data_IF_015381847568
#
_entry.id   IF_015381847568
#
_cell.length_a   1.000
_cell.length_b   1.000
_cell.length_c   1.000
_cell.angle_alpha   90.00
_cell.angle_beta   90.00
_cell.angle_gamma   90.00
#
_symmetry.space_group_name_H-M   'P 1'
#
loop_
_entity.id
_entity.type
_entity.pdbx_description
1 polymer ?
2 non-polymer ?
3 non-polymer ?
4 water ?
#
# COMPACT_ATOMS: atom_id res chain seq x y z
N UNK A 6 -27.20 -1.95 1.13
CA UNK A 6 -27.24 -2.03 -0.32
C UNK A 6 -25.84 -1.97 -0.95
N UNK A 7 -24.82 -1.55 -0.22
CA UNK A 7 -23.46 -1.91 -0.61
C UNK A 7 -23.12 -3.29 -0.05
N UNK A 8 -23.76 -3.66 1.07
CA UNK A 8 -23.51 -4.94 1.70
C UNK A 8 -24.28 -6.10 1.05
N UNK A 9 -25.37 -5.83 0.33
CA UNK A 9 -26.10 -6.94 -0.26
C UNK A 9 -25.36 -7.54 -1.46
N UNK A 10 -24.25 -6.94 -1.87
CA UNK A 10 -23.33 -7.62 -2.78
C UNK A 10 -22.51 -8.67 -2.05
N UNK A 11 -22.26 -8.46 -0.75
CA UNK A 11 -21.39 -9.34 0.01
C UNK A 11 -22.12 -10.62 0.43
N UNK A 12 -21.39 -11.72 0.49
CA UNK A 12 -21.92 -12.98 0.95
C UNK A 12 -21.95 -13.01 2.47
N UNK A 13 -23.05 -13.50 3.03
CA UNK A 13 -23.15 -13.67 4.48
C UNK A 13 -22.70 -15.09 4.78
N UNK A 14 -21.69 -15.21 5.59
CA UNK A 14 -21.09 -16.51 5.86
C UNK A 14 -21.54 -16.94 7.23
N UNK A 15 -21.84 -18.19 7.37
CA UNK A 15 -22.27 -18.64 8.68
C UNK A 15 -21.06 -18.94 9.56
N UNK A 16 -21.12 -18.58 10.85
CA UNK A 16 -19.98 -18.84 11.75
C UNK A 16 -19.44 -20.28 11.77
N UNK A 17 -20.27 -21.31 11.53
CA UNK A 17 -19.74 -22.67 11.57
C UNK A 17 -18.87 -23.00 10.38
N UNK A 18 -18.86 -22.15 9.36
CA UNK A 18 -17.95 -22.33 8.23
C UNK A 18 -16.55 -21.78 8.47
N UNK A 19 -16.33 -21.08 9.58
CA UNK A 19 -15.14 -20.27 9.80
C UNK A 19 -14.42 -20.77 11.05
N UNK A 20 -13.13 -21.09 10.89
CA UNK A 20 -12.26 -21.41 12.02
C UNK A 20 -11.14 -20.40 12.06
N UNK A 21 -11.00 -19.70 13.18
CA UNK A 21 -9.86 -18.84 13.42
C UNK A 21 -8.76 -19.71 14.01
N UNK A 22 -7.52 -19.51 13.56
CA UNK A 22 -6.42 -20.38 14.01
C UNK A 22 -5.25 -19.64 14.62
N UNK A 23 -4.88 -18.51 14.08
CA UNK A 23 -3.77 -17.78 14.63
C UNK A 23 -3.92 -16.30 14.47
N UNK A 24 -3.53 -15.52 15.46
CA UNK A 24 -3.59 -14.06 15.40
C UNK A 24 -2.46 -13.54 14.55
N UNK A 25 -2.79 -12.68 13.58
CA UNK A 25 -1.79 -12.10 12.67
C UNK A 25 -1.88 -10.59 12.65
N UNK A 26 -2.79 -10.01 13.41
CA UNK A 26 -2.89 -8.58 13.55
C UNK A 26 -3.80 -8.33 14.72
N UNK A 27 -3.67 -7.14 15.29
CA UNK A 27 -4.49 -6.89 16.46
C UNK A 27 -4.60 -5.40 16.69
N UNK A 28 -5.67 -5.02 17.37
CA UNK A 28 -5.93 -3.66 17.77
C UNK A 28 -6.79 -3.68 19.02
N UNK A 29 -7.27 -2.52 19.44
CA UNK A 29 -8.09 -2.46 20.66
C UNK A 29 -9.48 -3.05 20.45
N UNK A 30 -10.02 -2.97 19.23
CA UNK A 30 -11.42 -3.29 18.99
C UNK A 30 -11.63 -4.60 18.24
N UNK A 31 -10.56 -5.34 18.01
CA UNK A 31 -10.67 -6.64 17.38
C UNK A 31 -9.29 -7.05 16.92
N UNK A 32 -9.23 -8.20 16.27
CA UNK A 32 -7.97 -8.64 15.72
C UNK A 32 -8.16 -9.30 14.35
N UNK A 33 -7.05 -9.61 13.70
CA UNK A 33 -7.07 -10.30 12.42
C UNK A 33 -6.47 -11.67 12.66
N UNK A 34 -7.05 -12.69 12.03
CA UNK A 34 -6.59 -14.07 12.17
C UNK A 34 -6.35 -14.69 10.80
N UNK A 35 -5.35 -15.59 10.73
CA UNK A 35 -5.36 -16.61 9.71
C UNK A 35 -6.35 -17.68 10.14
N UNK A 36 -7.14 -18.16 9.19
CA UNK A 36 -8.07 -19.22 9.47
C UNK A 36 -8.40 -20.05 8.24
N UNK A 37 -9.44 -20.88 8.38
CA UNK A 37 -9.93 -21.70 7.28
C UNK A 37 -11.41 -21.42 7.08
N UNK A 38 -11.84 -21.44 5.83
CA UNK A 38 -13.23 -21.22 5.42
C UNK A 38 -13.76 -22.46 4.69
N UNK A 39 -15.00 -22.84 5.00
CA UNK A 39 -15.73 -23.89 4.27
C UNK A 39 -16.32 -23.40 2.97
N UNK A 46 -11.98 -26.85 1.75
CA UNK A 46 -11.61 -25.89 2.78
C UNK A 46 -10.47 -25.02 2.28
N UNK A 47 -10.42 -23.76 2.69
CA UNK A 47 -9.54 -22.77 2.05
C UNK A 47 -9.00 -21.82 3.10
N UNK A 48 -7.70 -21.48 3.09
CA UNK A 48 -7.20 -20.48 4.03
C UNK A 48 -7.82 -19.13 3.73
N UNK A 49 -8.07 -18.37 4.81
CA UNK A 49 -8.67 -17.04 4.71
C UNK A 49 -8.07 -16.17 5.80
N UNK A 50 -8.21 -14.87 5.63
CA UNK A 50 -7.96 -13.94 6.72
C UNK A 50 -9.29 -13.48 7.28
N UNK A 51 -9.32 -13.27 8.59
CA UNK A 51 -10.53 -13.03 9.34
C UNK A 51 -10.32 -11.83 10.27
N UNK A 52 -11.08 -10.75 10.07
CA UNK A 52 -10.96 -9.56 10.91
C UNK A 52 -12.23 -9.44 11.75
N UNK A 53 -12.08 -9.28 13.07
CA UNK A 53 -13.25 -9.21 13.95
C UNK A 53 -13.46 -7.81 14.50
N UNK A 54 -14.69 -7.58 14.97
CA UNK A 54 -15.09 -6.37 15.66
C UNK A 54 -15.79 -6.76 16.95
N UNK A 55 -15.24 -6.34 18.08
CA UNK A 55 -15.65 -6.81 19.40
C UNK A 55 -16.92 -6.11 19.89
N UNK A 56 -17.67 -6.82 20.74
CA UNK A 56 -18.91 -6.31 21.30
C UNK A 56 -18.70 -4.98 22.00
N UNK A 57 -19.74 -4.14 21.96
CA UNK A 57 -19.62 -2.79 22.49
C UNK A 57 -19.27 -1.76 21.45
N UNK A 58 -19.05 -2.19 20.21
CA UNK A 58 -18.68 -1.24 19.19
C UNK A 58 -19.76 -0.18 19.02
N UNK A 59 -19.34 1.00 18.63
CA UNK A 59 -20.22 2.13 18.40
C UNK A 59 -20.87 2.04 17.01
N UNK A 60 -21.88 2.89 16.81
CA UNK A 60 -22.47 3.02 15.48
C UNK A 60 -21.40 3.38 14.44
N UNK A 61 -20.57 4.37 14.76
CA UNK A 61 -19.49 4.78 13.85
C UNK A 61 -18.55 3.63 13.56
N UNK A 62 -18.17 2.86 14.59
CA UNK A 62 -17.30 1.71 14.37
C UNK A 62 -17.96 0.67 13.46
N UNK A 63 -19.24 0.36 13.70
CA UNK A 63 -19.93 -0.59 12.82
C UNK A 63 -19.98 -0.10 11.38
N UNK A 64 -20.26 1.19 11.19
CA UNK A 64 -20.34 1.75 9.84
C UNK A 64 -18.97 1.71 9.17
N UNK A 65 -17.92 2.10 9.90
CA UNK A 65 -16.56 2.03 9.35
C UNK A 65 -16.16 0.60 9.02
N UNK A 66 -16.44 -0.35 9.91
CA UNK A 66 -15.99 -1.72 9.75
C UNK A 66 -16.69 -2.41 8.60
N UNK A 67 -18.02 -2.39 8.61
CA UNK A 67 -18.75 -2.98 7.51
C UNK A 67 -18.59 -2.17 6.23
N UNK A 68 -18.25 -0.88 6.35
CA UNK A 68 -17.99 -0.08 5.16
C UNK A 68 -16.72 -0.51 4.46
N UNK A 69 -15.71 -0.97 5.20
CA UNK A 69 -14.54 -1.53 4.52
C UNK A 69 -14.95 -2.71 3.65
N UNK A 70 -15.81 -3.59 4.19
CA UNK A 70 -16.22 -4.74 3.39
C UNK A 70 -17.10 -4.32 2.23
N UNK A 71 -17.99 -3.38 2.48
CA UNK A 71 -18.82 -2.82 1.42
C UNK A 71 -18.00 -2.26 0.27
N UNK A 72 -16.94 -1.51 0.59
CA UNK A 72 -16.07 -0.96 -0.44
C UNK A 72 -15.33 -2.07 -1.19
N UNK A 73 -14.70 -2.99 -0.45
CA UNK A 73 -13.98 -4.10 -1.09
C UNK A 73 -14.88 -4.94 -1.97
N UNK A 74 -16.15 -5.09 -1.60
CA UNK A 74 -17.02 -5.94 -2.41
C UNK A 74 -17.42 -5.31 -3.73
N UNK A 75 -17.20 -4.01 -3.89
CA UNK A 75 -17.42 -3.34 -5.16
C UNK A 75 -16.32 -3.59 -6.17
N UNK A 76 -15.22 -4.22 -5.77
CA UNK A 76 -14.05 -4.33 -6.62
C UNK A 76 -13.81 -5.78 -7.04
N UNK A 77 -13.29 -5.96 -8.25
CA UNK A 77 -12.87 -7.27 -8.77
C UNK A 77 -11.62 -7.09 -9.62
N UNK A 78 -10.45 -7.20 -9.00
CA UNK A 78 -9.21 -6.98 -9.72
C UNK A 78 -8.10 -7.82 -9.07
N UNK A 79 -7.21 -8.37 -9.90
CA UNK A 79 -6.14 -9.26 -9.45
C UNK A 79 -5.29 -8.61 -8.37
N UNK A 80 -5.16 -7.28 -8.39
CA UNK A 80 -4.29 -6.56 -7.47
C UNK A 80 -5.02 -5.84 -6.35
N UNK A 81 -6.24 -6.26 -6.05
CA UNK A 81 -7.00 -5.69 -4.94
C UNK A 81 -7.46 -6.86 -4.10
N UNK A 82 -7.28 -6.76 -2.77
CA UNK A 82 -7.65 -7.90 -1.90
C UNK A 82 -9.11 -8.29 -2.13
N UNK A 83 -9.35 -9.61 -2.26
CA UNK A 83 -10.67 -10.14 -2.58
C UNK A 83 -11.45 -10.43 -1.30
N UNK A 84 -12.71 -9.98 -1.27
CA UNK A 84 -13.62 -10.23 -0.16
C UNK A 84 -14.29 -11.58 -0.36
N UNK A 85 -14.23 -12.44 0.64
CA UNK A 85 -15.00 -13.68 0.62
C UNK A 85 -16.39 -13.49 1.19
N UNK A 86 -16.52 -12.74 2.28
CA UNK A 86 -17.84 -12.52 2.83
C UNK A 86 -17.74 -11.83 4.16
N UNK A 87 -18.89 -11.76 4.83
CA UNK A 87 -18.99 -11.09 6.13
C UNK A 87 -19.83 -11.97 7.05
N UNK A 88 -19.57 -11.85 8.34
CA UNK A 88 -20.48 -12.35 9.37
C UNK A 88 -21.00 -11.12 10.08
N UNK A 89 -22.26 -10.77 9.81
CA UNK A 89 -22.84 -9.63 10.49
C UNK A 89 -24.07 -10.00 11.30
N UNK A 90 -24.75 -11.12 10.99
CA UNK A 90 -25.92 -11.53 11.77
C UNK A 90 -25.56 -12.25 13.05
N UNK A 91 -24.29 -12.49 13.30
CA UNK A 91 -23.83 -13.06 14.54
C UNK A 91 -22.68 -12.21 15.04
N UNK A 92 -22.38 -12.35 16.34
CA UNK A 92 -21.34 -11.56 16.97
C UNK A 92 -20.31 -12.52 17.54
N UNK A 93 -19.01 -12.17 17.43
CA UNK A 93 -18.47 -10.94 16.87
C UNK A 93 -18.60 -10.89 15.36
N UNK A 94 -18.79 -9.70 14.86
CA UNK A 94 -18.87 -9.52 13.43
C UNK A 94 -17.50 -9.74 12.81
N UNK A 95 -17.52 -10.25 11.59
CA UNK A 95 -16.32 -10.59 10.90
C UNK A 95 -16.28 -10.22 9.44
N UNK A 96 -15.09 -9.87 8.97
CA UNK A 96 -14.87 -9.73 7.52
C UNK A 96 -13.86 -10.78 7.14
N UNK A 97 -14.14 -11.51 6.06
CA UNK A 97 -13.34 -12.66 5.63
C UNK A 97 -12.82 -12.34 4.23
N UNK A 98 -11.51 -12.50 4.04
CA UNK A 98 -10.88 -12.22 2.76
C UNK A 98 -9.95 -13.35 2.37
N UNK A 99 -9.45 -13.28 1.14
CA UNK A 99 -8.36 -14.18 0.81
C UNK A 99 -7.20 -13.99 1.79
N UNK A 100 -6.40 -15.04 1.96
CA UNK A 100 -5.27 -15.02 2.87
C UNK A 100 -4.00 -14.80 2.07
N UNK A 101 -3.29 -13.71 2.35
CA UNK A 101 -2.04 -13.39 1.66
C UNK A 101 -0.89 -13.98 2.49
N UNK A 102 -0.20 -14.98 1.94
CA UNK A 102 0.67 -15.80 2.77
C UNK A 102 1.94 -15.08 3.24
N UNK A 103 2.35 -14.00 2.57
CA UNK A 103 3.57 -13.31 2.91
C UNK A 103 3.38 -12.00 3.63
N UNK A 104 2.14 -11.63 3.93
CA UNK A 104 1.90 -10.51 4.84
C UNK A 104 2.18 -9.18 4.18
N UNK A 105 2.47 -8.20 5.05
CA UNK A 105 2.61 -6.84 4.59
C UNK A 105 3.94 -6.69 3.86
N UNK A 106 3.88 -5.93 2.75
CA UNK A 106 5.03 -5.77 1.88
C UNK A 106 6.20 -5.09 2.58
N UNK A 107 5.97 -4.11 3.44
CA UNK A 107 7.12 -3.45 4.08
C UNK A 107 7.91 -4.39 4.96
N UNK A 108 7.23 -5.17 5.78
CA UNK A 108 7.94 -6.10 6.66
C UNK A 108 8.55 -7.25 5.84
N UNK A 109 7.83 -7.70 4.82
CA UNK A 109 8.32 -8.74 3.94
C UNK A 109 9.66 -8.35 3.31
N UNK A 110 9.73 -7.15 2.74
CA UNK A 110 10.97 -6.72 2.11
C UNK A 110 12.11 -6.63 3.11
N UNK A 111 11.82 -6.13 4.33
CA UNK A 111 12.89 -5.95 5.29
C UNK A 111 13.41 -7.29 5.79
N UNK A 112 12.58 -8.31 5.79
CA UNK A 112 12.94 -9.67 6.17
C UNK A 112 13.57 -10.45 5.04
N UNK A 113 13.52 -9.95 3.82
CA UNK A 113 14.01 -10.65 2.65
C UNK A 113 15.04 -9.82 1.88
N UNK A 114 15.82 -9.02 2.61
CA UNK A 114 16.67 -8.00 2.00
C UNK A 114 17.62 -8.66 1.02
N UNK A 115 17.63 -8.18 -0.20
CA UNK A 115 18.53 -8.67 -1.23
C UNK A 115 18.14 -9.96 -1.91
N UNK A 116 16.98 -10.54 -1.58
CA UNK A 116 16.64 -11.90 -2.04
C UNK A 116 15.94 -11.96 -3.38
N UNK A 117 15.62 -10.85 -4.00
CA UNK A 117 14.84 -10.84 -5.24
C UNK A 117 15.62 -10.21 -6.38
N UNK A 118 15.29 -10.61 -7.60
CA UNK A 118 15.85 -9.94 -8.74
C UNK A 118 15.22 -8.55 -8.93
N UNK A 119 15.95 -7.68 -9.63
CA UNK A 119 15.38 -6.38 -9.99
C UNK A 119 14.08 -6.54 -10.79
N UNK A 120 14.03 -7.55 -11.66
CA UNK A 120 12.81 -7.79 -12.42
C UNK A 120 11.63 -8.17 -11.51
N UNK A 121 11.87 -9.00 -10.49
CA UNK A 121 10.82 -9.33 -9.54
C UNK A 121 10.35 -8.07 -8.82
N UNK A 122 11.28 -7.25 -8.34
CA UNK A 122 10.87 -6.01 -7.67
C UNK A 122 10.00 -5.14 -8.60
N UNK A 123 10.44 -4.95 -9.85
CA UNK A 123 9.64 -4.14 -10.75
C UNK A 123 8.27 -4.77 -11.01
N UNK A 124 8.20 -6.10 -11.09
CA UNK A 124 6.92 -6.78 -11.30
C UNK A 124 5.98 -6.52 -10.13
N UNK A 125 6.52 -6.43 -8.92
CA UNK A 125 5.68 -6.10 -7.77
C UNK A 125 5.11 -4.69 -7.93
N UNK A 126 5.94 -3.75 -8.43
CA UNK A 126 5.47 -2.38 -8.62
C UNK A 126 4.41 -2.32 -9.70
N UNK A 127 4.56 -3.10 -10.76
CA UNK A 127 3.55 -3.15 -11.81
C UNK A 127 2.21 -3.57 -11.23
N UNK A 128 2.21 -4.61 -10.41
CA UNK A 128 0.96 -5.10 -9.82
C UNK A 128 0.33 -4.06 -8.94
N UNK A 129 1.14 -3.39 -8.10
CA UNK A 129 0.58 -2.32 -7.27
C UNK A 129 0.00 -1.20 -8.13
N UNK A 130 0.70 -0.79 -9.18
CA UNK A 130 0.20 0.25 -10.06
C UNK A 130 -1.07 -0.16 -10.76
N UNK A 131 -1.17 -1.45 -11.16
CA UNK A 131 -2.39 -1.91 -11.82
C UNK A 131 -3.57 -1.83 -10.85
N UNK A 132 -3.37 -2.28 -9.61
CA UNK A 132 -4.45 -2.13 -8.62
C UNK A 132 -4.83 -0.67 -8.42
N UNK A 133 -3.84 0.22 -8.32
CA UNK A 133 -4.11 1.63 -8.12
C UNK A 133 -4.78 2.25 -9.32
N UNK A 134 -4.44 1.82 -10.55
CA UNK A 134 -5.15 2.40 -11.70
C UNK A 134 -6.62 2.04 -11.62
N UNK A 135 -6.88 0.78 -11.24
CA UNK A 135 -8.25 0.31 -11.11
C UNK A 135 -8.98 1.13 -10.07
N UNK A 136 -8.42 1.28 -8.87
CA UNK A 136 -9.08 2.10 -7.85
C UNK A 136 -9.34 3.50 -8.36
N UNK A 137 -8.34 4.13 -9.00
CA UNK A 137 -8.49 5.51 -9.44
C UNK A 137 -9.61 5.61 -10.49
N UNK A 138 -9.67 4.64 -11.37
CA UNK A 138 -10.69 4.70 -12.39
C UNK A 138 -12.07 4.35 -11.86
N UNK A 139 -12.12 3.62 -10.74
CA UNK A 139 -13.35 3.35 -10.00
C UNK A 139 -13.72 4.50 -9.07
N UNK A 140 -12.98 5.60 -9.13
CA UNK A 140 -13.29 6.81 -8.35
C UNK A 140 -13.06 6.59 -6.87
N UNK A 141 -12.00 5.83 -6.55
CA UNK A 141 -11.65 5.56 -5.18
C UNK A 141 -10.26 6.12 -4.95
N UNK A 142 -10.16 7.08 -4.04
CA UNK A 142 -8.86 7.62 -3.64
C UNK A 142 -8.41 6.91 -2.36
N UNK A 143 -7.20 6.36 -2.37
CA UNK A 143 -6.81 5.50 -1.27
C UNK A 143 -6.45 6.32 -0.02
N UNK A 144 -5.67 7.39 -0.20
CA UNK A 144 -5.21 8.32 0.84
C UNK A 144 -4.09 7.81 1.71
N UNK A 145 -3.86 6.48 1.71
CA UNK A 145 -2.87 5.92 2.62
C UNK A 145 -2.05 4.86 1.93
N UNK A 146 -1.60 5.14 0.72
CA UNK A 146 -0.86 4.15 -0.05
C UNK A 146 0.59 4.14 0.45
N UNK A 147 1.08 2.97 0.82
CA UNK A 147 2.38 2.78 1.48
C UNK A 147 2.60 1.29 1.46
N UNK A 148 3.88 0.87 1.54
CA UNK A 148 4.16 -0.57 1.48
C UNK A 148 3.50 -1.32 2.64
N UNK A 149 3.30 -0.66 3.79
CA UNK A 149 2.62 -1.29 4.92
C UNK A 149 1.17 -1.61 4.62
N UNK A 150 0.57 -1.01 3.59
CA UNK A 150 -0.81 -1.30 3.20
C UNK A 150 -0.94 -2.15 1.93
N UNK A 151 0.13 -2.84 1.55
CA UNK A 151 0.16 -3.77 0.43
C UNK A 151 0.44 -5.14 1.02
N UNK A 152 -0.27 -6.16 0.49
CA UNK A 152 -0.13 -7.50 1.00
C UNK A 152 0.45 -8.34 -0.12
N UNK A 153 1.20 -9.39 0.26
CA UNK A 153 1.93 -10.18 -0.74
C UNK A 153 1.53 -11.64 -0.60
N UNK A 154 1.24 -12.31 -1.74
CA UNK A 154 0.88 -13.73 -1.66
C UNK A 154 2.05 -14.62 -2.11
N UNK A 155 1.80 -15.92 -2.13
CA UNK A 155 2.86 -16.91 -2.45
C UNK A 155 3.22 -16.97 -3.94
N UNK A 156 2.54 -16.20 -4.82
CA UNK A 156 2.96 -15.97 -6.19
C UNK A 156 3.70 -14.65 -6.33
N UNK A 157 4.02 -14.00 -5.21
CA UNK A 157 4.67 -12.68 -5.21
C UNK A 157 3.74 -11.58 -5.73
N UNK A 158 2.43 -11.84 -5.81
CA UNK A 158 1.47 -10.83 -6.26
C UNK A 158 1.21 -9.87 -5.11
N UNK A 159 1.32 -8.60 -5.41
CA UNK A 159 1.08 -7.55 -4.45
C UNK A 159 -0.33 -6.99 -4.66
N UNK A 160 -1.08 -6.84 -3.58
CA UNK A 160 -2.46 -6.40 -3.66
C UNK A 160 -2.64 -5.21 -2.71
N UNK A 161 -3.38 -4.20 -3.19
CA UNK A 161 -3.67 -3.05 -2.35
C UNK A 161 -4.69 -3.43 -1.30
N UNK A 162 -4.47 -2.96 -0.06
CA UNK A 162 -5.39 -3.26 1.03
C UNK A 162 -5.62 -1.97 1.79
N UNK A 163 -6.41 -2.08 2.87
CA UNK A 163 -6.72 -0.98 3.76
C UNK A 163 -7.72 0.01 3.17
N UNK A 164 -9.01 -0.34 3.18
CA UNK A 164 -10.07 0.40 2.52
C UNK A 164 -11.03 1.00 3.55
N UNK A 165 -11.66 2.07 3.17
CA UNK A 165 -12.67 2.66 4.03
C UNK A 165 -12.67 4.15 3.89
N UNK A 166 -13.48 4.79 4.72
CA UNK A 166 -13.51 6.25 4.75
C UNK A 166 -12.59 6.77 5.87
N UNK A 167 -13.13 7.38 6.92
CA UNK A 167 -12.28 7.97 7.96
C UNK A 167 -11.41 6.94 8.67
N UNK A 168 -11.81 5.66 8.67
CA UNK A 168 -11.06 4.65 9.41
C UNK A 168 -9.63 4.48 8.88
N UNK A 169 -9.41 4.78 7.59
CA UNK A 169 -8.10 4.51 6.98
C UNK A 169 -7.00 5.31 7.68
N UNK A 170 -7.16 6.64 7.73
CA UNK A 170 -6.13 7.46 8.36
C UNK A 170 -6.19 7.42 9.89
N UNK A 171 -7.38 7.18 10.44
CA UNK A 171 -7.53 7.14 11.89
C UNK A 171 -6.84 5.92 12.50
N UNK A 172 -6.89 4.77 11.81
CA UNK A 172 -6.35 3.54 12.36
C UNK A 172 -4.86 3.38 12.11
N UNK A 173 -4.26 4.16 11.20
CA UNK A 173 -2.87 3.97 10.83
C UNK A 173 -1.97 4.71 11.82
N UNK A 174 -1.13 4.00 12.59
CA UNK A 174 -0.24 4.71 13.53
C UNK A 174 0.72 5.67 12.85
N UNK A 175 1.09 5.41 11.58
CA UNK A 175 1.98 6.32 10.86
C UNK A 175 1.34 7.69 10.60
N UNK A 176 0.02 7.81 10.71
CA UNK A 176 -0.67 9.05 10.44
C UNK A 176 -0.72 9.88 11.73
N UNK A 177 -0.16 11.10 11.67
CA UNK A 177 0.06 11.90 12.87
C UNK A 177 -0.75 13.18 12.80
N UNK A 178 -1.08 13.72 13.98
CA UNK A 178 -1.84 14.95 14.08
C UNK A 178 -1.01 16.16 13.65
N UNK A 183 -5.44 17.98 10.92
CA UNK A 183 -5.69 16.63 10.41
C UNK A 183 -4.76 15.56 10.95
N UNK A 184 -4.97 14.32 10.51
CA UNK A 184 -4.15 13.17 10.84
C UNK A 184 -3.70 12.54 9.52
N UNK A 185 -2.40 12.54 9.30
CA UNK A 185 -1.81 12.22 7.98
C UNK A 185 -0.49 11.48 8.13
N UNK A 186 -0.20 10.40 7.32
CA UNK A 186 1.14 9.79 7.27
C UNK A 186 2.05 10.67 6.41
N UNK A 187 2.65 11.67 7.07
CA UNK A 187 3.18 12.83 6.36
C UNK A 187 4.13 12.42 5.24
N UNK A 188 5.09 11.55 5.53
CA UNK A 188 6.16 11.39 4.53
C UNK A 188 5.76 10.50 3.35
N UNK A 189 4.56 9.94 3.36
CA UNK A 189 4.03 9.28 2.17
C UNK A 189 3.06 10.18 1.41
N UNK A 190 2.75 11.37 1.93
CA UNK A 190 1.62 12.15 1.43
C UNK A 190 2.07 13.32 0.57
N UNK A 191 1.30 13.60 -0.51
CA UNK A 191 1.66 14.66 -1.44
C UNK A 191 1.53 16.03 -0.76
N UNK A 192 2.28 17.01 -1.24
CA UNK A 192 2.22 18.36 -0.62
C UNK A 192 0.82 18.93 -0.55
N UNK A 193 0.03 18.84 -1.63
CA UNK A 193 -1.27 19.51 -1.60
C UNK A 193 -2.22 18.82 -0.63
N UNK A 194 -2.02 17.51 -0.38
CA UNK A 194 -2.87 16.87 0.60
C UNK A 194 -2.50 17.31 2.02
N UNK A 195 -1.20 17.51 2.28
CA UNK A 195 -0.79 18.04 3.58
C UNK A 195 -1.25 19.49 3.74
N UNK A 196 -0.95 20.34 2.75
CA UNK A 196 -1.19 21.77 2.90
C UNK A 196 -2.68 22.07 2.99
N UNK A 197 -3.46 21.57 2.03
CA UNK A 197 -4.85 22.04 1.95
C UNK A 197 -5.84 20.90 1.82
N UNK A 198 -5.46 19.71 2.25
CA UNK A 198 -6.36 18.57 2.39
C UNK A 198 -6.89 18.07 1.05
N UNK A 199 -6.17 18.31 -0.04
CA UNK A 199 -6.64 17.86 -1.39
C UNK A 199 -6.10 16.46 -1.66
N UNK A 200 -6.92 15.45 -1.40
CA UNK A 200 -6.56 14.05 -1.65
C UNK A 200 -7.23 13.61 -2.93
N UNK A 201 -6.42 13.16 -3.90
CA UNK A 201 -6.94 12.73 -5.19
C UNK A 201 -6.12 11.54 -5.66
N UNK A 202 -6.49 10.94 -6.79
CA UNK A 202 -5.62 9.96 -7.39
C UNK A 202 -4.25 10.50 -7.71
N UNK A 203 -4.11 11.83 -7.88
CA UNK A 203 -2.77 12.35 -8.14
C UNK A 203 -1.93 12.43 -6.86
N UNK A 204 -2.56 12.60 -5.69
CA UNK A 204 -1.78 12.50 -4.48
C UNK A 204 -1.47 11.04 -4.17
N UNK A 205 -2.33 10.10 -4.62
CA UNK A 205 -1.97 8.69 -4.52
C UNK A 205 -0.79 8.37 -5.45
N UNK A 206 -0.65 9.04 -6.60
CA UNK A 206 0.56 8.84 -7.42
C UNK A 206 1.82 9.25 -6.68
N UNK A 207 1.81 10.40 -5.97
CA UNK A 207 2.96 10.75 -5.14
C UNK A 207 3.29 9.62 -4.19
N UNK A 208 2.26 9.14 -3.46
CA UNK A 208 2.47 8.04 -2.56
C UNK A 208 3.04 6.82 -3.27
N UNK A 209 2.56 6.55 -4.48
CA UNK A 209 3.12 5.43 -5.21
C UNK A 209 4.60 5.61 -5.50
N UNK A 210 5.02 6.84 -5.85
CA UNK A 210 6.45 7.12 -5.95
C UNK A 210 7.20 6.70 -4.70
N UNK A 211 6.66 7.04 -3.53
CA UNK A 211 7.31 6.62 -2.28
C UNK A 211 7.34 5.10 -2.17
N UNK A 212 6.23 4.43 -2.54
CA UNK A 212 6.23 2.95 -2.51
C UNK A 212 7.28 2.39 -3.45
N UNK A 213 7.44 3.00 -4.64
CA UNK A 213 8.53 2.55 -5.53
C UNK A 213 9.88 2.55 -4.77
N UNK A 214 10.18 3.63 -4.07
CA UNK A 214 11.43 3.76 -3.34
C UNK A 214 11.48 2.75 -2.21
N UNK A 215 10.38 2.54 -1.49
CA UNK A 215 10.41 1.49 -0.45
C UNK A 215 10.72 0.13 -1.06
N UNK A 216 10.14 -0.18 -2.22
CA UNK A 216 10.36 -1.52 -2.81
C UNK A 216 11.81 -1.65 -3.24
N UNK A 217 12.32 -0.66 -3.96
CA UNK A 217 13.65 -0.81 -4.52
C UNK A 217 14.74 -0.79 -3.43
N UNK A 218 14.47 -0.22 -2.25
CA UNK A 218 15.39 -0.21 -1.11
C UNK A 218 15.16 -1.36 -0.14
N UNK A 219 14.25 -2.29 -0.42
CA UNK A 219 13.93 -3.37 0.53
C UNK A 219 13.41 -2.82 1.85
N UNK A 220 12.55 -1.80 1.75
CA UNK A 220 11.84 -1.33 2.94
C UNK A 220 12.59 -0.34 3.81
N UNK A 221 13.49 0.44 3.23
CA UNK A 221 14.06 1.54 3.98
C UNK A 221 12.95 2.53 4.31
N UNK A 222 13.10 3.20 5.44
CA UNK A 222 12.11 4.18 5.87
C UNK A 222 12.31 5.49 5.11
N UNK A 223 11.30 6.01 4.41
CA UNK A 223 11.49 7.22 3.61
C UNK A 223 11.99 8.36 4.49
N UNK A 224 13.07 9.01 4.01
CA UNK A 224 13.62 10.22 4.61
C UNK A 224 14.36 9.89 5.91
N UNK A 225 14.51 8.63 6.24
CA UNK A 225 15.32 8.19 7.41
C UNK A 225 14.83 8.91 8.65
N UNK A 226 15.72 9.53 9.42
CA UNK A 226 15.34 10.08 10.70
C UNK A 226 14.91 11.52 10.64
N UNK A 227 14.73 12.11 9.45
CA UNK A 227 14.15 13.46 9.40
C UNK A 227 12.80 13.45 10.09
N UNK A 228 12.51 14.50 10.85
CA UNK A 228 11.19 14.66 11.44
C UNK A 228 10.18 15.03 10.36
N UNK A 229 8.90 14.93 10.70
CA UNK A 229 7.87 15.29 9.73
C UNK A 229 8.04 16.71 9.21
N UNK A 230 8.38 17.67 10.09
CA UNK A 230 8.54 19.03 9.61
C UNK A 230 9.78 19.19 8.74
N UNK A 231 10.87 18.51 9.10
CA UNK A 231 12.03 18.49 8.22
C UNK A 231 11.73 17.88 6.85
N UNK A 232 10.88 16.85 6.79
CA UNK A 232 10.51 16.28 5.48
C UNK A 232 9.73 17.31 4.69
N UNK A 233 8.76 17.96 5.33
CA UNK A 233 7.93 18.93 4.60
C UNK A 233 8.74 20.09 4.11
N UNK A 234 9.66 20.58 4.95
CA UNK A 234 10.57 21.64 4.53
C UNK A 234 11.49 21.19 3.40
N UNK A 235 12.02 19.96 3.47
CA UNK A 235 12.91 19.52 2.40
C UNK A 235 12.18 19.47 1.07
N UNK A 236 10.98 18.88 1.08
CA UNK A 236 10.18 18.75 -0.14
C UNK A 236 9.87 20.13 -0.71
N UNK A 237 9.45 21.04 0.16
CA UNK A 237 9.07 22.37 -0.38
C UNK A 237 10.28 23.12 -0.90
N UNK A 238 11.48 22.81 -0.39
CA UNK A 238 12.68 23.42 -0.94
C UNK A 238 13.19 22.69 -2.17
N UNK A 239 12.54 21.59 -2.60
CA UNK A 239 12.87 20.89 -3.83
C UNK A 239 13.74 19.66 -3.68
N UNK A 240 14.11 19.31 -2.46
CA UNK A 240 14.82 18.04 -2.25
C UNK A 240 13.88 16.86 -2.47
N UNK A 241 14.45 15.76 -2.96
CA UNK A 241 13.73 14.50 -3.16
C UNK A 241 14.61 13.35 -2.69
N UNK A 242 13.98 12.20 -2.48
CA UNK A 242 14.72 11.02 -2.04
C UNK A 242 15.78 10.64 -3.07
N UNK A 243 16.95 10.18 -2.64
CA UNK A 243 18.04 9.87 -3.57
C UNK A 243 17.82 8.48 -4.13
N UNK A 244 18.62 8.17 -5.14
CA UNK A 244 18.48 6.90 -5.83
C UNK A 244 18.71 5.74 -4.87
N UNK A 245 17.87 4.70 -4.88
CA UNK A 245 18.24 3.47 -4.18
C UNK A 245 19.49 2.87 -4.78
N UNK A 246 20.14 1.99 -4.00
CA UNK A 246 21.24 1.19 -4.53
C UNK A 246 20.72 0.24 -5.61
N UNK A 247 21.48 0.07 -6.68
CA UNK A 247 21.18 -0.92 -7.71
C UNK A 247 19.81 -0.73 -8.35
N UNK A 248 19.44 0.54 -8.59
CA UNK A 248 18.11 0.88 -9.09
C UNK A 248 18.19 1.20 -10.57
N UNK A 249 17.36 0.58 -11.40
CA UNK A 249 17.30 0.96 -12.81
C UNK A 249 17.00 2.45 -12.98
N UNK A 250 17.76 3.06 -13.89
CA UNK A 250 17.58 4.46 -14.21
C UNK A 250 16.12 4.79 -14.56
N UNK A 251 15.48 3.96 -15.38
CA UNK A 251 14.09 4.23 -15.76
C UNK A 251 13.16 4.23 -14.54
N UNK A 252 13.43 3.36 -13.55
CA UNK A 252 12.63 3.28 -12.32
C UNK A 252 12.82 4.52 -11.45
N UNK A 253 14.08 4.98 -11.29
CA UNK A 253 14.30 6.22 -10.54
C UNK A 253 13.69 7.41 -11.28
N UNK A 254 13.84 7.47 -12.60
CA UNK A 254 13.19 8.56 -13.34
C UNK A 254 11.69 8.58 -13.10
N UNK A 255 11.06 7.41 -13.13
CA UNK A 255 9.61 7.34 -12.94
C UNK A 255 9.20 7.78 -11.53
N UNK A 256 9.89 7.31 -10.49
CA UNK A 256 9.50 7.75 -9.16
C UNK A 256 9.70 9.25 -8.99
N UNK A 257 10.74 9.83 -9.61
CA UNK A 257 10.95 11.27 -9.50
C UNK A 257 9.82 12.05 -10.14
N UNK A 258 9.26 11.55 -11.25
CA UNK A 258 8.13 12.26 -11.84
C UNK A 258 6.86 12.14 -11.00
N UNK A 259 6.75 11.08 -10.18
CA UNK A 259 5.65 10.97 -9.24
C UNK A 259 5.70 12.04 -8.19
N UNK A 260 6.88 12.63 -7.96
CA UNK A 260 7.10 13.63 -6.91
C UNK A 260 7.18 15.02 -7.46
N UNK A 261 6.55 15.29 -8.61
CA UNK A 261 6.48 16.67 -9.06
C UNK A 261 5.57 17.46 -8.13
N UNK A 262 6.00 18.67 -7.77
CA UNK A 262 5.22 19.51 -6.88
C UNK A 262 3.87 19.86 -7.51
N UNK A 263 3.90 20.10 -8.82
CA UNK A 263 2.71 20.44 -9.57
C UNK A 263 1.95 19.15 -9.93
N UNK A 264 0.77 19.00 -9.36
CA UNK A 264 -0.02 17.78 -9.50
C UNK A 264 -0.17 17.40 -10.96
N UNK A 265 -0.38 18.40 -11.85
CA UNK A 265 -0.68 18.12 -13.23
C UNK A 265 0.50 17.51 -13.98
N UNK A 266 1.73 17.70 -13.48
CA UNK A 266 2.89 17.16 -14.17
C UNK A 266 3.17 15.71 -13.80
N UNK A 267 2.47 15.17 -12.78
CA UNK A 267 2.72 13.78 -12.42
C UNK A 267 2.09 12.82 -13.44
N UNK A 268 2.71 11.67 -13.63
CA UNK A 268 2.05 10.65 -14.47
C UNK A 268 0.74 10.26 -13.82
N UNK A 269 -0.21 9.82 -14.65
CA UNK A 269 -1.36 9.11 -14.09
C UNK A 269 -0.97 7.65 -13.91
N UNK A 270 -1.77 6.93 -13.11
CA UNK A 270 -1.54 5.50 -13.00
C UNK A 270 -1.54 4.78 -14.35
N UNK A 271 -2.37 5.24 -15.30
CA UNK A 271 -2.33 4.61 -16.61
C UNK A 271 -0.93 4.72 -17.22
N UNK A 272 -0.28 5.87 -17.05
CA UNK A 272 1.06 6.04 -17.61
C UNK A 272 2.06 5.16 -16.88
N UNK A 273 1.92 5.09 -15.56
CA UNK A 273 2.81 4.26 -14.75
C UNK A 273 2.73 2.78 -15.15
N UNK A 274 1.50 2.23 -15.25
CA UNK A 274 1.31 0.84 -15.65
C UNK A 274 1.91 0.58 -17.03
N UNK A 275 1.70 1.52 -17.95
CA UNK A 275 2.22 1.35 -19.31
C UNK A 275 3.74 1.27 -19.30
N UNK A 276 4.39 2.22 -18.64
CA UNK A 276 5.86 2.27 -18.56
C UNK A 276 6.40 1.02 -17.91
N UNK A 277 5.84 0.62 -16.77
CA UNK A 277 6.33 -0.55 -16.08
C UNK A 277 6.14 -1.79 -16.94
N UNK A 278 5.00 -1.89 -17.64
CA UNK A 278 4.78 -3.05 -18.51
C UNK A 278 5.80 -3.13 -19.63
N UNK A 279 6.16 -2.00 -20.21
CA UNK A 279 7.14 -1.97 -21.27
C UNK A 279 8.53 -2.34 -20.76
N UNK A 280 8.89 -1.85 -19.60
CA UNK A 280 10.20 -2.20 -19.05
C UNK A 280 10.30 -3.68 -18.76
N UNK A 281 9.23 -4.27 -18.21
CA UNK A 281 9.23 -5.68 -17.87
C UNK A 281 9.32 -6.54 -19.12
N UNK A 282 8.66 -6.13 -20.19
CA UNK A 282 8.61 -6.88 -21.44
C UNK A 282 9.92 -6.74 -22.22
N UNK A 283 10.69 -5.73 -21.93
CA UNK A 283 12.05 -5.61 -22.48
C UNK A 283 13.04 -5.56 -21.31
N UNK A 284 13.25 -6.67 -20.61
CA UNK A 284 13.88 -6.58 -19.27
C UNK A 284 15.32 -6.10 -19.28
N UNK A 285 15.99 -6.13 -20.44
CA UNK A 285 17.34 -5.55 -20.51
C UNK A 285 17.33 -4.06 -20.24
N UNK A 286 16.19 -3.41 -20.47
CA UNK A 286 16.06 -1.98 -20.15
C UNK A 286 16.33 -1.74 -18.68
N UNK A 287 16.11 -2.74 -17.83
CA UNK A 287 16.36 -2.55 -16.40
C UNK A 287 17.81 -2.74 -16.01
N UNK A 288 18.70 -3.10 -16.94
CA UNK A 288 20.08 -3.29 -16.54
C UNK A 288 20.89 -2.00 -16.46
N UNK A 289 20.39 -0.92 -17.05
CA UNK A 289 21.02 0.40 -16.94
C UNK A 289 20.63 1.04 -15.61
N UNK A 290 21.60 1.24 -14.71
CA UNK A 290 21.34 1.68 -13.34
C UNK A 290 21.57 3.16 -13.18
N UNK A 291 20.71 3.81 -12.39
CA UNK A 291 21.03 5.15 -11.95
C UNK A 291 22.24 5.12 -11.03
N UNK A 292 23.08 6.16 -11.14
CA UNK A 292 24.21 6.31 -10.24
C UNK A 292 23.71 6.43 -8.80
N UNK A 293 24.41 5.75 -7.90
CA UNK A 293 24.15 5.77 -6.46
C UNK A 293 25.21 6.64 -5.80
N UNK A 294 24.78 7.66 -5.03
CA UNK A 294 25.64 8.57 -4.28
C UNK A 294 26.13 7.93 -2.98
N UNK A 295 27.36 7.42 -2.93
CA UNK A 295 27.79 6.70 -1.73
C UNK A 295 27.91 7.67 -0.56
N UNK A 296 27.45 7.22 0.61
CA UNK A 296 27.50 7.98 1.81
C UNK A 296 28.83 7.74 2.59
N UNK A 297 29.48 6.62 2.38
CA UNK A 297 30.78 6.31 2.97
C UNK A 297 31.78 6.05 1.85
N UNK A 298 32.94 6.68 1.96
CA UNK A 298 34.08 6.41 1.09
C UNK A 298 35.00 5.43 1.81
N UNK A 299 35.34 4.34 1.13
CA UNK A 299 36.35 3.39 1.60
C UNK A 299 37.48 3.36 0.58
N UNK A 300 38.71 3.57 1.03
CA UNK A 300 39.88 3.56 0.16
C UNK A 300 40.88 2.53 0.68
N UNK A 301 41.59 1.88 -0.24
CA UNK A 301 42.63 0.93 0.11
C UNK A 301 43.80 1.24 -0.83
N UNK A 302 45.04 1.29 -0.31
CA UNK A 302 46.18 1.41 -1.23
C UNK A 302 46.37 0.17 -2.11
#
# INVERSE_FOLDING_TARGET
>A
GDPNQAVLKFTTEIHPSCVTRQKVIGAGEFGEVYKGMLKTSSGKKEVPVAIKTLKAGYTEKQRVDFLGEAGIMGQFSHHNIIRLEGVISKYKPMMIITEYMENGALDKFLREKDGEFSVLQLVGMLRGIAAGMKYLANMNYVHRDLAARNILVNSNLVCKVSDFGLSRVLEDDPEATYTTSGGKIPIRWTAPEAISYRKFTSASDVWSFGIVMWEVMTYGERPYWELSNHEVMKAINDGFRLPTPMDCPSAIYQLMMQCWQQERARRPKFADIVSILDKLIRAPDSLKTLADFDPRVSIRLPSTSG
#
